data_IF_331876117275
#
_entry.id   IF_331876117275
#
_cell.length_a   1.000
_cell.length_b   1.000
_cell.length_c   1.000
_cell.angle_alpha   90.00
_cell.angle_beta   90.00
_cell.angle_gamma   90.00
#
_symmetry.space_group_name_H-M   'P 1'
#
loop_
_entity.id
_entity.type
_entity.pdbx_description
1 polymer ?
#
# COMPACT_ATOMS: atom_id res chain seq x y z
N UNK A 1 8.60 23.94 21.19
CA UNK A 1 8.87 25.15 20.46
C UNK A 1 7.49 25.89 19.63
N UNK A 2 6.84 25.24 19.03
CA UNK A 2 5.35 25.49 18.73
C UNK A 2 4.16 25.89 19.96
N UNK A 3 4.17 25.43 20.85
CA UNK A 3 3.58 25.41 22.21
C UNK A 3 4.28 26.53 23.36
N UNK A 4 5.40 26.35 23.62
CA UNK A 4 6.08 27.47 23.99
C UNK A 4 5.69 28.67 23.78
N UNK A 5 5.70 29.08 22.23
CA UNK A 5 5.24 29.86 21.80
C UNK A 5 3.89 30.43 21.35
N UNK A 6 2.74 29.48 22.23
CA UNK A 6 1.40 29.61 22.17
C UNK A 6 0.82 29.29 21.37
N UNK A 7 1.47 28.91 19.85
CA UNK A 7 0.74 28.79 18.49
C UNK A 7 -0.18 27.28 18.59
N UNK A 8 0.24 26.34 19.66
CA UNK A 8 -0.57 25.11 20.04
C UNK A 8 -0.55 24.83 20.98
N UNK A 9 -1.45 23.78 21.12
CA UNK A 9 -1.92 23.54 23.11
C UNK A 9 -1.51 21.96 23.57
N UNK A 10 -1.08 21.65 22.42
CA UNK A 10 -0.65 20.19 22.86
C UNK A 10 0.78 19.66 22.97
N UNK A 11 1.09 19.31 23.81
CA UNK A 11 2.64 18.74 24.17
C UNK A 11 3.33 18.47 22.96
N UNK A 12 3.11 16.80 22.82
CA UNK A 12 3.17 15.84 21.87
C UNK A 12 2.62 16.24 20.58
N UNK A 13 3.04 16.06 19.69
CA UNK A 13 2.63 15.87 18.31
C UNK A 13 1.73 14.44 17.61
N UNK A 14 2.18 13.71 18.26
CA UNK A 14 1.51 12.16 18.16
C UNK A 14 0.96 11.48 18.98
N UNK A 15 -0.19 10.68 19.37
CA UNK A 15 -0.87 10.19 20.28
C UNK A 15 -0.63 8.92 20.06
N UNK A 16 -0.74 8.19 18.75
CA UNK A 16 -0.26 7.15 18.50
C UNK A 16 0.87 6.74 17.24
N UNK A 17 1.57 5.98 16.86
CA UNK A 17 2.68 5.95 15.73
C UNK A 17 2.39 4.62 15.35
N UNK A 18 2.27 4.42 14.02
CA UNK A 18 2.72 3.22 13.25
C UNK A 18 3.42 3.34 12.59
N UNK A 19 4.87 2.48 12.66
CA UNK A 19 5.81 2.86 11.62
C UNK A 19 5.96 1.47 10.84
N UNK A 20 5.29 1.57 9.47
CA UNK A 20 5.25 0.79 8.51
C UNK A 20 6.75 0.00 7.86
N UNK A 21 6.19 -1.36 7.99
CA UNK A 21 7.69 -2.03 7.60
C UNK A 21 8.12 -1.71 6.13
N UNK A 22 9.16 -2.08 5.24
CA UNK A 22 9.85 -1.72 4.15
C UNK A 22 9.41 -2.09 2.79
N UNK A 23 8.97 -2.00 1.57
CA UNK A 23 8.35 -2.83 0.98
C UNK A 23 10.08 -3.00 0.01
N UNK A 24 10.12 -4.33 -0.59
CA UNK A 24 11.45 -4.82 -0.78
C UNK A 24 11.00 -5.79 -2.03
N UNK A 25 12.16 -5.36 -3.18
CA UNK A 25 12.09 -5.79 -4.53
C UNK A 25 13.24 -6.45 -4.83
N UNK A 26 13.64 -7.79 -4.86
CA UNK A 26 14.95 -8.61 -5.49
C UNK A 26 15.66 -8.56 -4.19
N UNK A 27 15.06 -9.38 -3.22
CA UNK A 27 15.92 -8.95 -1.76
C UNK A 27 15.78 -7.73 -1.31
N UNK A 28 15.79 -6.40 -1.70
CA UNK A 28 16.33 -5.29 -1.07
C UNK A 28 15.20 -4.02 -1.14
N UNK A 29 15.55 -3.36 0.05
CA UNK A 29 14.28 -2.29 -0.02
C UNK A 29 14.25 -1.62 -1.25
N UNK A 30 13.10 -1.43 -1.76
CA UNK A 30 12.76 -0.08 -2.95
C UNK A 30 13.32 0.95 -2.85
N UNK A 31 14.44 1.32 -3.75
CA UNK A 31 14.89 2.43 -4.24
C UNK A 31 15.69 2.67 -5.27
N UNK A 32 15.63 3.90 -5.93
CA UNK A 32 16.26 4.46 -6.98
C UNK A 32 17.52 4.19 -7.44
N UNK A 33 18.56 4.26 -6.41
CA UNK A 33 19.75 3.93 -6.54
C UNK A 33 19.81 2.60 -7.17
N UNK A 34 19.03 1.12 -6.39
CA UNK A 34 19.09 0.14 -6.81
C UNK A 34 18.23 -0.41 -8.28
N UNK A 35 17.80 0.39 -8.85
CA UNK A 35 17.10 0.63 -10.11
C UNK A 35 15.40 -0.81 -9.86
N UNK A 36 15.39 -1.38 -8.70
CA UNK A 36 14.36 -2.01 -8.35
C UNK A 36 12.74 -1.42 -7.74
N UNK A 37 12.58 -0.10 -8.03
CA UNK A 37 11.20 0.63 -7.69
C UNK A 37 10.16 0.71 -8.68
N UNK A 38 9.44 0.16 -8.48
CA UNK A 38 7.92 -0.12 -8.95
C UNK A 38 6.91 1.24 -8.89
N UNK A 39 6.42 1.35 -9.86
CA UNK A 39 5.52 3.10 -10.42
C UNK A 39 4.66 2.54 -9.91
N UNK A 40 3.93 3.28 -8.87
CA UNK A 40 2.46 3.25 -8.25
C UNK A 40 1.14 3.94 -9.51
N UNK A 41 1.68 4.57 -10.26
CA UNK A 41 1.17 5.26 -11.31
C UNK A 41 0.77 4.34 -12.34
N UNK A 42 2.03 3.16 -12.95
CA UNK A 42 1.72 2.24 -13.64
C UNK A 42 0.72 1.15 -13.51
N UNK A 43 0.85 1.10 -11.82
CA UNK A 43 0.05 -0.07 -11.57
C UNK A 43 -1.18 0.07 -11.33
N UNK A 44 -1.77 1.14 -10.69
CA UNK A 44 -3.23 2.14 -10.57
C UNK A 44 -3.50 1.84 -12.60
N UNK A 45 -2.58 2.30 -12.92
CA UNK A 45 -3.40 2.55 -14.80
C UNK A 45 -3.71 1.16 -15.55
N UNK A 46 -3.18 -0.10 -15.06
CA UNK A 46 -3.22 -1.26 -15.16
C UNK A 46 -4.23 -2.32 -14.65
N UNK A 47 -4.03 -2.02 -12.74
CA UNK A 47 -5.09 -3.08 -12.27
C UNK A 47 -6.38 -1.80 -11.18
N UNK A 48 -5.91 -0.39 -11.79
CA UNK A 48 -7.08 0.09 -10.73
C UNK A 48 -6.58 0.31 -9.47
N UNK A 49 -6.91 1.42 -8.44
CA UNK A 49 -6.53 1.91 -7.23
C UNK A 49 -6.47 0.80 -6.23
N UNK A 50 -7.80 0.07 -6.50
CA UNK A 50 -8.70 -0.47 -5.16
C UNK A 50 -7.59 -2.13 -5.37
N UNK A 51 -7.52 -2.61 -6.52
CA UNK A 51 -6.20 -3.72 -6.58
C UNK A 51 -4.93 -3.53 -5.88
N UNK A 52 -4.39 -2.24 -5.89
CA UNK A 52 -3.63 -2.34 -5.40
C UNK A 52 -3.48 -1.90 -4.19
N UNK A 53 -4.01 -0.81 -3.31
CA UNK A 53 -4.38 -1.07 -2.01
C UNK A 53 -5.15 -2.10 -1.49
N UNK A 54 -5.79 -2.89 -2.00
CA UNK A 54 -5.88 -4.34 -1.54
C UNK A 54 -4.79 -5.53 -1.46
N UNK A 55 -3.85 -5.21 -2.26
CA UNK A 55 -2.59 -5.98 -2.51
C UNK A 55 -1.86 -5.21 -1.33
N UNK A 56 -2.13 -4.19 -0.92
CA UNK A 56 -0.34 -3.41 0.23
C UNK A 56 -1.10 -3.91 1.67
N UNK A 57 -2.67 -3.87 1.67
CA UNK A 57 -3.00 -3.97 2.84
C UNK A 57 -3.17 -5.62 3.37
N UNK A 58 -3.56 -6.59 2.03
CA UNK A 58 -3.64 -8.52 2.74
C UNK A 58 -1.95 -8.78 2.62
N UNK A 59 -0.93 -8.26 2.24
CA UNK A 59 0.03 -8.87 1.89
C UNK A 59 0.82 -9.26 3.01
N UNK A 60 0.92 -8.24 4.35
CA UNK A 60 1.03 -8.76 5.46
C UNK A 60 0.75 -7.75 6.21
N UNK A 61 0.87 -7.94 7.43
CA UNK A 61 0.58 -6.70 8.45
C UNK A 61 1.53 -5.39 8.35
N UNK A 62 1.14 -4.35 8.90
CA UNK A 62 1.36 -3.18 8.26
C UNK A 62 3.29 -2.98 8.89
N UNK A 63 3.45 -3.59 10.03
CA UNK A 63 4.68 -3.48 10.57
C UNK A 63 5.71 -3.92 9.94
N UNK A 64 5.15 -4.97 9.22
CA UNK A 64 6.05 -5.80 8.64
C UNK A 64 6.83 -5.64 7.54
N UNK A 65 7.99 -6.19 6.65
CA UNK A 65 9.06 -5.83 5.44
C UNK A 65 7.97 -7.18 4.45
N UNK A 66 8.36 -6.41 3.15
CA UNK A 66 6.81 -7.42 2.37
C UNK A 66 7.73 -7.33 0.57
N UNK A 67 8.10 -8.71 0.40
CA UNK A 67 8.68 -8.96 -1.09
C UNK A 67 7.63 -8.28 -1.90
N UNK A 68 8.03 -7.26 -3.08
CA UNK A 68 6.92 -6.97 -3.75
C UNK A 68 6.69 -8.54 -5.16
N UNK A 69 5.47 -8.61 -5.43
CA UNK A 69 5.71 -9.48 -6.49
C UNK A 69 4.51 -9.10 -7.04
N UNK A 70 4.17 -9.26 -8.76
CA UNK A 70 3.35 -8.75 -9.60
C UNK A 70 2.31 -9.95 -9.62
N UNK A 71 2.37 -10.96 -8.88
CA UNK A 71 1.83 -11.82 -9.22
C UNK A 71 0.71 -11.71 -7.69
N UNK A 72 1.02 -10.99 -6.85
CA UNK A 72 0.47 -10.97 -5.60
C UNK A 72 -0.97 -9.68 -5.86
N UNK A 73 0.00 -8.84 -7.18
CA UNK A 73 -0.98 -7.62 -7.67
C UNK A 73 -2.24 -8.50 -7.99
N UNK A 74 -2.10 -9.35 -9.41
CA UNK A 74 -2.77 -9.88 -10.41
C UNK A 74 -4.03 -10.60 -9.46
N UNK A 75 -3.48 -11.70 -7.99
CA UNK A 75 -4.12 -11.97 -7.79
C UNK A 75 -5.45 -11.08 -6.73
N UNK A 76 -5.51 -9.76 -6.15
CA UNK A 76 -6.08 -8.69 -5.54
C UNK A 76 -7.13 -8.42 -6.36
N UNK A 77 -6.22 -7.79 -7.82
CA UNK A 77 -7.39 -7.78 -9.42
C UNK A 77 -8.71 -8.79 -9.42
N UNK A 78 -8.37 -10.05 -9.27
CA UNK A 78 -9.23 -11.06 -9.48
C UNK A 78 -9.80 -11.27 -8.38
N UNK A 79 -9.87 -11.27 -7.09
CA UNK A 79 -10.67 -11.60 -5.88
C UNK A 79 -11.50 -10.00 -6.31
N UNK A 80 -11.37 -8.83 -6.73
CA UNK A 80 -12.16 -7.76 -6.77
C UNK A 80 -13.02 -8.20 -8.40
N UNK A 81 -12.16 -8.73 -9.26
CA UNK A 81 -13.36 -9.02 -10.55
C UNK A 81 -14.50 -10.29 -9.70
N UNK A 82 -14.12 -11.15 -8.58
CA UNK A 82 -15.17 -12.70 -7.89
C UNK A 82 -16.23 -11.82 -7.14
N UNK A 83 -15.66 -10.69 -6.80
CA UNK A 83 -16.78 -9.55 -5.66
C UNK A 83 -17.92 -9.26 -6.70
N UNK A 84 -16.99 -8.64 -7.62
CA UNK A 84 -17.70 -7.74 -8.60
C UNK A 84 -18.72 -8.40 -9.55
N UNK A 85 -18.49 -9.96 -9.45
CA UNK A 85 -19.48 -11.17 -10.32
C UNK A 85 -20.35 -11.59 -9.51
N UNK A 86 -20.35 -11.56 -7.79
CA UNK A 86 -20.97 -12.02 -7.30
C UNK A 86 -21.99 -10.98 -6.92
N UNK A 87 -22.07 -9.50 -6.64
CA UNK A 87 -22.87 -8.64 -6.71
C UNK A 87 -23.59 -8.02 -8.30
N UNK A 88 -22.64 -8.29 -9.24
CA UNK A 88 -23.37 -8.40 -10.55
C UNK A 88 -23.58 -9.25 -11.30
N UNK A 89 -24.61 -10.52 -10.93
CA UNK A 89 -24.47 -11.37 -11.57
C UNK A 89 -25.38 -11.44 -13.14
N UNK A 90 -25.64 -10.25 -13.53
CA UNK A 90 -26.65 -10.23 -14.90
C UNK A 90 -25.73 -9.20 -15.58
N UNK A 91 -24.37 -8.53 -15.42
CA UNK A 91 -23.53 -8.14 -16.37
C UNK A 91 -22.93 -8.57 -17.60
N UNK A 92 -23.51 -9.94 -17.27
CA UNK A 92 -22.28 -10.73 -18.25
C UNK A 92 -23.23 -11.74 -19.07
#
# INVERSE_FOLDING_TARGET
MFRDLGLVQHDEPFERLLTQGMVLRHGNVMSKSKGNVVDPDEMTATFGADALRLYEMFVAPPEKEIEWTDTGLEGSARFLGRVWRLVMPSLL
#
